data_IF_400986097516
#
_entry.id   IF_400986097516
#
_cell.length_a   1.000
_cell.length_b   1.000
_cell.length_c   1.000
_cell.angle_alpha   90.00
_cell.angle_beta   90.00
_cell.angle_gamma   90.00
#
_symmetry.space_group_name_H-M   'P 1'
#
loop_
_entity.id
_entity.type
_entity.pdbx_description
1 polymer ?
#
# COMPACT_ATOMS: atom_id res chain seq x y z
N UNK A 1 7.08 -19.30 -44.60
CA UNK A 1 8.91 -19.69 -44.23
C UNK A 1 8.96 -19.12 -43.08
N UNK A 2 9.53 -19.81 -42.11
CA UNK A 2 9.18 -21.13 -41.29
C UNK A 2 8.94 -20.89 -40.00
N UNK A 3 8.91 -21.32 -39.16
CA UNK A 3 8.89 -22.68 -38.38
C UNK A 3 9.80 -22.26 -36.94
N UNK A 4 9.05 -22.54 -36.19
CA UNK A 4 10.15 -23.03 -34.74
C UNK A 4 11.44 -23.77 -34.66
N UNK A 5 12.45 -23.52 -33.66
CA UNK A 5 12.98 -24.42 -32.88
C UNK A 5 13.36 -23.30 -31.35
N UNK A 6 13.00 -23.99 -29.83
CA UNK A 6 13.07 -23.77 -28.41
C UNK A 6 13.33 -25.15 -28.09
N UNK A 7 14.98 -25.31 -27.75
CA UNK A 7 15.45 -26.18 -26.97
C UNK A 7 15.16 -26.10 -25.54
N UNK A 8 14.09 -27.09 -25.28
CA UNK A 8 13.86 -26.95 -23.79
C UNK A 8 15.06 -28.45 -22.98
N UNK A 9 16.10 -27.87 -22.65
CA UNK A 9 16.97 -28.80 -21.53
C UNK A 9 17.17 -28.28 -20.49
N UNK A 10 16.44 -29.03 -18.96
CA UNK A 10 17.19 -29.05 -17.71
C UNK A 10 17.04 -28.03 -17.25
N UNK A 11 15.97 -27.62 -16.23
CA UNK A 11 16.40 -27.29 -14.80
C UNK A 11 14.55 -27.85 -14.24
N UNK A 12 15.06 -29.03 -13.97
CA UNK A 12 14.02 -29.70 -13.35
C UNK A 12 14.56 -30.07 -11.71
N UNK A 13 14.58 -28.66 -11.07
CA UNK A 13 14.54 -29.22 -9.49
C UNK A 13 13.54 -27.65 -9.05
N UNK A 14 12.21 -27.87 -8.21
CA UNK A 14 12.04 -27.22 -7.13
C UNK A 14 11.51 -25.65 -7.72
N UNK A 15 10.46 -25.79 -8.09
CA UNK A 15 9.54 -24.27 -7.99
C UNK A 15 8.37 -24.33 -9.00
N UNK A 16 6.98 -24.64 -7.91
CA UNK A 16 5.89 -24.65 -8.69
C UNK A 16 5.75 -24.59 -9.87
N UNK A 17 5.60 -25.42 -11.25
CA UNK A 17 4.99 -25.38 -11.98
C UNK A 17 3.72 -25.46 -12.11
N UNK A 18 2.63 -24.80 -13.25
CA UNK A 18 1.44 -24.94 -13.49
C UNK A 18 0.75 -26.36 -14.91
N UNK A 19 0.91 -27.29 -13.99
CA UNK A 19 1.11 -28.80 -14.38
C UNK A 19 -0.38 -28.99 -14.82
N UNK A 20 -0.86 -28.96 -16.14
CA UNK A 20 -2.52 -29.05 -16.27
C UNK A 20 -2.72 -30.65 -15.60
N UNK A 21 -3.18 -30.65 -14.76
CA UNK A 21 -3.47 -32.14 -13.85
C UNK A 21 -5.24 -32.60 -15.38
N UNK A 22 -5.21 -33.41 -15.84
CA UNK A 22 -5.97 -33.92 -16.14
C UNK A 22 -6.45 -34.61 -15.26
N UNK A 23 -7.91 -34.72 -14.79
CA UNK A 23 -8.93 -34.96 -13.69
C UNK A 23 -9.05 -36.61 -13.80
N UNK A 24 -7.64 -37.55 -13.70
CA UNK A 24 -8.01 -39.10 -14.42
C UNK A 24 -9.70 -39.97 -13.56
N UNK A 25 -9.98 -39.21 -12.52
CA UNK A 25 -10.50 -39.85 -11.55
C UNK A 25 -12.15 -38.91 -11.32
N UNK A 26 -13.23 -39.12 -12.18
CA UNK A 26 -14.57 -38.67 -11.23
C UNK A 26 -14.33 -39.17 -9.99
N UNK A 27 -14.87 -38.09 -9.13
CA UNK A 27 -15.13 -38.67 -7.48
C UNK A 27 -16.35 -39.25 -7.85
N UNK A 28 -16.95 -40.35 -7.48
CA UNK A 28 -18.38 -41.37 -7.08
C UNK A 28 -19.02 -40.56 -5.99
N UNK A 29 -18.97 -38.70 -5.78
CA UNK A 29 -19.41 -38.03 -5.23
C UNK A 29 -20.64 -37.01 -5.49
N UNK A 30 -21.98 -37.52 -5.27
CA UNK A 30 -22.93 -36.89 -5.97
C UNK A 30 -22.70 -35.51 -5.75
N UNK A 31 -22.94 -34.47 -6.69
CA UNK A 31 -22.80 -33.85 -6.86
C UNK A 31 -23.94 -32.69 -5.66
N UNK A 32 -24.09 -32.25 -4.72
CA UNK A 32 -24.58 -31.96 -3.38
C UNK A 32 -25.93 -30.85 -3.91
N UNK A 33 -25.75 -30.55 -5.66
CA UNK A 33 -26.93 -29.50 -5.83
C UNK A 33 -27.45 -30.27 -6.40
N UNK A 34 -27.14 -31.58 -7.23
CA UNK A 34 -27.66 -32.88 -8.13
C UNK A 34 -28.68 -33.53 -6.54
N UNK A 35 -27.94 -33.71 -5.62
CA UNK A 35 -29.05 -34.61 -4.58
C UNK A 35 -29.76 -33.79 -4.12
N UNK A 36 -29.70 -32.29 -3.71
CA UNK A 36 -30.73 -31.21 -3.62
C UNK A 36 -31.76 -31.45 -4.63
N UNK A 37 -31.25 -31.30 -6.04
CA UNK A 37 -32.54 -31.26 -7.02
C UNK A 37 -33.42 -32.70 -7.08
N UNK A 38 -32.64 -33.72 -6.55
CA UNK A 38 -33.10 -35.10 -6.88
C UNK A 38 -34.02 -35.20 -5.61
N UNK A 39 -33.87 -34.22 -4.47
CA UNK A 39 -34.43 -34.11 -3.09
C UNK A 39 -35.64 -33.00 -3.12
N UNK A 40 -35.80 -32.60 -4.23
CA UNK A 40 -37.04 -31.89 -4.64
C UNK A 40 -37.96 -32.82 -4.90
N UNK A 41 -39.25 -32.36 -4.40
CA UNK A 41 -40.63 -33.13 -4.60
C UNK A 41 -41.36 -31.72 -5.11
N UNK A 42 -41.66 -32.62 -6.64
CA UNK A 42 -42.57 -32.14 -7.68
C UNK A 42 -43.80 -31.73 -6.95
N UNK A 43 -43.93 -30.02 -6.62
CA UNK A 43 -45.07 -29.80 -6.18
C UNK A 43 -46.49 -30.19 -7.38
N UNK A 44 -47.64 -30.31 -6.38
CA UNK A 44 -48.85 -30.70 -7.27
C UNK A 44 -48.78 -29.89 -8.12
N UNK A 45 -48.99 -29.75 -9.35
CA UNK A 45 -48.90 -29.41 -10.49
C UNK A 45 -49.99 -27.96 -10.54
N UNK A 46 -49.72 -26.92 -10.87
CA UNK A 46 -50.23 -26.13 -10.90
C UNK A 46 -51.62 -25.55 -11.52
N UNK A 47 -51.77 -26.43 -12.29
CA UNK A 47 -52.65 -26.91 -13.64
C UNK A 47 -53.49 -28.34 -13.45
N UNK A 48 -55.14 -28.49 -12.71
CA UNK A 48 -55.61 -29.40 -11.87
C UNK A 48 -55.54 -30.12 -13.20
N UNK A 49 -55.35 -30.59 -14.09
CA UNK A 49 -55.26 -31.69 -15.06
C UNK A 49 -54.54 -32.05 -16.19
N UNK A 50 -54.75 -33.30 -16.50
CA UNK A 50 -53.08 -33.20 -17.38
C UNK A 50 -53.86 -32.95 -19.10
N UNK A 51 -52.68 -32.76 -19.62
CA UNK A 51 -53.21 -32.07 -20.68
C UNK A 51 -54.03 -33.29 -21.98
N UNK A 52 -54.88 -32.68 -23.13
CA UNK A 52 -55.81 -33.37 -23.33
C UNK A 52 -55.23 -33.80 -24.59
N UNK A 53 -55.21 -35.05 -25.38
CA UNK A 53 -54.39 -36.04 -25.90
C UNK A 53 -55.10 -35.08 -27.60
N UNK A 54 -53.42 -33.87 -28.00
CA UNK A 54 -53.38 -33.63 -29.01
C UNK A 54 -53.43 -34.06 -30.61
N UNK A 55 -54.63 -34.31 -31.28
CA UNK A 55 -55.05 -34.97 -32.34
C UNK A 55 -55.02 -34.08 -33.44
N UNK A 56 -54.62 -33.08 -33.78
CA UNK A 56 -54.17 -32.72 -34.80
C UNK A 56 -53.65 -30.82 -34.94
N UNK A 57 -52.79 -30.67 -35.48
CA UNK A 57 -51.79 -29.52 -36.13
C UNK A 57 -52.82 -28.03 -36.10
N UNK A 58 -53.56 -28.78 -37.20
CA UNK A 58 -54.42 -27.56 -37.56
C UNK A 58 -55.23 -27.07 -37.06
N UNK A 59 -55.94 -27.87 -35.75
CA UNK A 59 -56.67 -26.89 -34.71
C UNK A 59 -55.91 -26.15 -33.99
N UNK A 60 -54.36 -26.60 -33.49
CA UNK A 60 -53.58 -25.72 -32.97
C UNK A 60 -53.76 -24.40 -33.43
N UNK A 61 -53.02 -24.17 -35.13
CA UNK A 61 -53.28 -22.84 -35.88
C UNK A 61 -54.60 -22.11 -36.26
N UNK A 62 -55.53 -22.88 -35.83
CA UNK A 62 -56.76 -22.01 -36.13
C UNK A 62 -56.88 -21.21 -35.15
N UNK A 63 -56.69 -21.51 -33.45
CA UNK A 63 -57.05 -21.04 -32.54
C UNK A 63 -55.93 -19.46 -32.26
N UNK A 64 -56.27 -18.70 -33.07
CA UNK A 64 -55.74 -17.05 -32.91
C UNK A 64 -56.80 -16.83 -31.59
N UNK A 65 -55.72 -15.85 -30.67
CA UNK A 65 -55.85 -15.61 -29.45
C UNK A 65 -57.18 -14.57 -29.51
N UNK A 66 -57.97 -14.93 -30.17
CA UNK A 66 -59.12 -13.68 -29.80
C UNK A 66 -60.15 -14.04 -30.50
N UNK A 67 -61.07 -14.58 -29.05
CA UNK A 67 -62.41 -14.87 -28.62
C UNK A 67 -62.52 -16.44 -28.54
N UNK A 68 -62.19 -16.63 -26.87
CA UNK A 68 -62.59 -17.17 -26.36
C UNK A 68 -62.98 -16.52 -24.51
N UNK A 69 -64.62 -16.00 -24.57
CA UNK A 69 -65.33 -15.92 -23.50
C UNK A 69 -66.31 -17.14 -23.77
N UNK A 70 -66.49 -18.29 -22.90
CA UNK A 70 -67.41 -18.96 -22.61
C UNK A 70 -67.09 -20.40 -22.91
N UNK A 71 -66.19 -20.61 -22.46
CA UNK A 71 -66.16 -22.10 -21.32
C UNK A 71 -65.33 -21.79 -20.19
N UNK A 72 -65.80 -22.60 -19.07
CA UNK A 72 -65.70 -21.89 -17.52
C UNK A 72 -64.51 -22.79 -17.12
N UNK A 73 -63.12 -22.35 -17.41
CA UNK A 73 -62.12 -22.82 -16.67
C UNK A 73 -61.24 -21.38 -16.51
N UNK A 74 -61.12 -20.26 -16.07
CA UNK A 74 -60.33 -18.98 -16.27
C UNK A 74 -59.06 -19.52 -15.48
N UNK A 75 -57.75 -19.98 -16.51
CA UNK A 75 -56.38 -19.85 -16.24
C UNK A 75 -55.82 -18.52 -15.87
N UNK A 76 -56.89 -17.37 -15.23
CA UNK A 76 -56.70 -16.35 -14.27
C UNK A 76 -55.92 -16.14 -13.29
N UNK A 77 -54.57 -16.05 -13.14
CA UNK A 77 -54.49 -16.15 -11.95
C UNK A 77 -54.73 -14.87 -11.05
N UNK A 78 -54.99 -15.39 -9.71
CA UNK A 78 -55.80 -14.56 -8.53
C UNK A 78 -55.36 -13.31 -8.97
N UNK A 79 -55.89 -12.09 -9.12
CA UNK A 79 -55.20 -10.75 -8.92
C UNK A 79 -54.78 -10.10 -8.04
N UNK A 80 -55.47 -10.80 -6.56
CA UNK A 80 -54.95 -10.56 -5.46
C UNK A 80 -53.80 -11.36 -5.11
N UNK A 81 -53.18 -12.06 -5.43
CA UNK A 81 -51.85 -12.86 -5.54
C UNK A 81 -50.80 -12.17 -6.18
N UNK A 82 -51.42 -12.03 -7.08
CA UNK A 82 -50.32 -10.82 -8.06
C UNK A 82 -50.00 -9.87 -8.01
N UNK A 83 -51.32 -9.13 -7.03
CA UNK A 83 -50.74 -7.88 -6.24
C UNK A 83 -49.73 -8.05 -5.25
N UNK A 84 -50.14 -9.07 -4.13
CA UNK A 84 -49.13 -9.77 -2.77
C UNK A 84 -47.93 -9.67 -3.75
N UNK A 85 -47.39 -10.37 -4.82
CA UNK A 85 -46.23 -10.87 -5.06
C UNK A 85 -45.22 -9.42 -5.99
N UNK A 86 -46.38 -8.82 -6.38
CA UNK A 86 -45.54 -7.33 -6.42
C UNK A 86 -45.36 -6.56 -5.51
N UNK A 87 -45.92 -6.42 -4.52
CA UNK A 87 -45.57 -5.92 -3.01
C UNK A 87 -44.52 -6.61 -2.20
N UNK A 88 -44.27 -7.69 -2.48
CA UNK A 88 -43.31 -8.52 -1.72
C UNK A 88 -42.10 -8.05 -2.91
N UNK A 89 -41.96 -8.28 -4.24
CA UNK A 89 -40.77 -7.76 -5.01
C UNK A 89 -40.89 -6.22 -4.91
N UNK A 90 -41.89 -5.25 -4.66
CA UNK A 90 -41.37 -3.69 -4.29
C UNK A 90 -40.28 -3.59 -3.32
N UNK A 91 -40.83 -4.34 -2.19
CA UNK A 91 -40.02 -4.30 -0.59
C UNK A 91 -38.94 -4.73 -0.67
N UNK A 92 -38.62 -5.91 -1.31
CA UNK A 92 -37.26 -6.30 -1.98
C UNK A 92 -36.35 -5.68 -2.37
N UNK A 93 -37.20 -5.26 -3.55
CA UNK A 93 -36.17 -4.09 -4.51
C UNK A 93 -35.80 -2.92 -3.49
N UNK A 94 -36.72 -2.32 -2.79
CA UNK A 94 -36.43 -1.16 -1.94
C UNK A 94 -35.61 -1.77 -0.83
N UNK A 95 -35.87 -2.75 0.10
CA UNK A 95 -34.61 -3.43 0.75
C UNK A 95 -33.25 -3.12 -0.04
N UNK A 96 -33.05 -4.04 -1.09
CA UNK A 96 -32.13 -4.11 -2.28
C UNK A 96 -31.52 -2.46 -2.05
N UNK A 97 -32.21 -1.81 -3.02
CA UNK A 97 -31.68 -0.26 -3.16
C UNK A 97 -30.95 0.56 -1.53
N UNK A 98 -31.79 -0.16 -0.53
CA UNK A 98 -31.22 0.90 0.44
C UNK A 98 -29.88 -0.08 1.15
N UNK A 99 -29.86 -1.37 0.98
CA UNK A 99 -28.75 -2.03 1.56
C UNK A 99 -27.31 -1.40 0.40
N UNK A 100 -27.53 -0.85 -1.05
CA UNK A 100 -26.55 -0.65 -1.74
C UNK A 100 -26.28 0.72 -1.45
N UNK A 101 -27.51 1.75 -1.09
CA UNK A 101 -26.80 2.65 -0.80
C UNK A 101 -26.45 2.91 0.61
N UNK A 102 -26.61 2.32 1.67
CA UNK A 102 -25.62 2.29 2.91
C UNK A 102 -24.50 1.76 2.17
N UNK A 103 -23.97 0.72 1.93
CA UNK A 103 -22.97 0.30 1.47
C UNK A 103 -21.69 1.28 0.66
N UNK A 104 -22.58 2.12 -0.01
CA UNK A 104 -22.10 3.06 -1.02
C UNK A 104 -21.35 4.20 -0.06
N UNK A 105 -22.17 4.65 1.30
CA UNK A 105 -22.08 5.98 1.90
C UNK A 105 -20.73 5.02 2.64
N UNK A 106 -20.73 3.87 3.29
CA UNK A 106 -19.34 3.98 3.86
C UNK A 106 -18.41 3.61 3.38
N UNK A 107 -18.74 2.76 1.74
CA UNK A 107 -17.29 3.31 1.15
C UNK A 107 -16.81 4.14 0.99
N UNK A 108 -17.53 5.51 0.37
CA UNK A 108 -17.37 6.92 0.30
C UNK A 108 -16.75 7.23 1.41
N UNK A 109 -16.99 7.38 2.75
CA UNK A 109 -16.50 7.83 4.00
C UNK A 109 -15.26 7.10 4.05
N UNK A 110 -14.93 5.95 3.88
CA UNK A 110 -13.69 5.15 4.06
C UNK A 110 -12.78 5.71 2.80
N UNK A 111 -13.16 6.34 1.16
CA UNK A 111 -12.20 6.64 0.48
C UNK A 111 -12.01 7.78 1.45
N UNK A 112 -12.79 9.13 1.69
CA UNK A 112 -12.80 10.24 2.04
C UNK A 112 -11.01 10.11 3.34
N UNK A 113 -11.71 9.13 4.60
CA UNK A 113 -10.64 9.44 5.40
C UNK A 113 -8.70 8.52 4.85
N UNK A 114 -9.08 7.62 3.75
CA UNK A 114 -8.16 7.03 2.85
C UNK A 114 -7.14 8.43 2.26
N UNK A 115 -7.71 9.34 2.06
CA UNK A 115 -7.24 10.66 1.52
C UNK A 115 -6.68 11.13 1.96
N UNK A 116 -7.63 11.88 3.42
CA UNK A 116 -6.86 12.63 4.27
C UNK A 116 -6.07 12.07 4.69
N UNK A 117 -5.65 10.83 4.79
CA UNK A 117 -4.77 9.97 5.40
C UNK A 117 -3.12 10.41 4.58
N UNK A 118 -3.27 9.46 3.29
CA UNK A 118 -2.73 9.66 2.18
C UNK A 118 -1.70 11.35 2.30
N UNK A 119 -2.79 12.13 1.88
CA UNK A 119 -2.32 13.58 2.15
C UNK A 119 -1.37 13.99 3.20
N UNK A 120 -1.95 13.55 4.33
CA UNK A 120 -0.96 13.87 5.73
C UNK A 120 0.37 13.15 5.54
N UNK A 121 0.20 12.12 5.06
CA UNK A 121 1.39 11.06 4.91
C UNK A 121 2.51 12.16 3.91
N UNK A 122 2.08 12.04 2.66
CA UNK A 122 2.52 13.07 1.74
C UNK A 122 3.22 14.34 2.41
N UNK A 123 2.67 15.00 3.12
CA UNK A 123 2.76 16.45 3.65
C UNK A 123 3.86 16.22 4.73
N UNK A 124 4.00 14.51 5.71
CA UNK A 124 5.05 14.39 6.41
C UNK A 124 6.61 13.88 5.76
N UNK A 125 6.08 13.07 4.50
CA UNK A 125 7.35 12.89 4.26
C UNK A 125 8.15 13.85 3.61
N UNK A 126 7.53 14.98 2.81
CA UNK A 126 8.40 16.16 2.14
C UNK A 126 8.62 16.80 2.97
N UNK A 127 8.01 17.03 4.40
CA UNK A 127 8.83 17.90 5.72
C UNK A 127 10.03 17.25 5.77
N UNK A 128 10.02 15.59 5.96
CA UNK A 128 10.97 15.13 6.41
C UNK A 128 12.08 14.89 5.49
N UNK A 129 11.84 14.65 4.18
CA UNK A 129 12.81 15.15 2.71
C UNK A 129 13.70 16.46 3.04
N UNK A 130 12.99 17.31 3.27
CA UNK A 130 13.52 18.65 3.51
C UNK A 130 14.45 19.01 4.12
N UNK A 131 14.29 18.39 5.63
CA UNK A 131 15.18 18.20 6.88
C UNK A 131 16.03 17.46 6.39
N UNK A 132 15.90 16.51 6.24
CA UNK A 132 17.47 15.55 5.52
C UNK A 132 17.95 16.56 4.59
N UNK A 133 18.03 17.27 3.51
CA UNK A 133 18.43 17.86 2.32
C UNK A 133 19.03 18.98 2.99
N UNK A 134 18.51 19.77 4.16
CA UNK A 134 18.89 20.75 4.82
C UNK A 134 20.25 19.86 5.40
N UNK A 135 20.02 18.94 6.26
CA UNK A 135 21.22 18.39 7.18
C UNK A 135 22.21 17.55 6.45
N UNK A 136 21.92 17.18 5.06
CA UNK A 136 22.71 16.41 4.21
C UNK A 136 24.16 17.85 4.06
N UNK A 137 22.88 19.17 3.16
CA UNK A 137 23.92 20.41 3.14
C UNK A 137 24.99 20.76 4.17
N UNK A 138 24.31 20.96 5.45
CA UNK A 138 25.36 20.77 6.36
C UNK A 138 26.33 20.21 6.50
N UNK A 139 26.27 18.79 6.15
CA UNK A 139 26.98 17.58 6.44
C UNK A 139 28.08 18.10 5.53
N UNK A 140 27.81 18.43 4.50
CA UNK A 140 28.53 18.46 2.93
C UNK A 140 29.46 19.80 3.51
N UNK A 141 29.44 20.90 3.85
CA UNK A 141 29.94 21.61 4.53
C UNK A 141 31.22 21.42 5.38
N UNK A 142 31.03 21.14 6.69
CA UNK A 142 31.95 20.43 7.42
C UNK A 142 32.96 19.56 7.15
N UNK A 143 32.92 18.83 6.17
CA UNK A 143 34.19 18.66 5.02
C UNK A 143 34.91 19.60 4.40
N UNK A 144 34.85 21.03 4.10
CA UNK A 144 34.94 21.87 3.61
C UNK A 144 35.89 22.50 5.06
N UNK A 145 35.49 22.73 6.28
CA UNK A 145 35.76 23.34 7.34
C UNK A 145 37.16 22.39 7.85
N UNK A 146 36.55 21.11 8.07
CA UNK A 146 37.71 20.03 8.46
C UNK A 146 39.01 20.05 7.54
N UNK A 147 38.92 20.41 6.23
CA UNK A 147 39.92 20.84 5.14
C UNK A 147 40.90 22.57 5.75
N UNK A 148 40.21 23.16 5.78
CA UNK A 148 40.27 24.26 6.46
C UNK A 148 41.24 24.35 8.04
N UNK A 149 40.33 23.80 9.13
CA UNK A 149 41.21 23.68 10.13
C UNK A 149 42.51 22.91 9.95
N UNK A 150 42.62 21.92 9.25
CA UNK A 150 43.87 21.13 8.84
C UNK A 150 44.67 21.99 8.46
N UNK A 151 44.43 22.65 7.34
CA UNK A 151 45.87 23.34 6.82
C UNK A 151 45.99 24.76 8.04
N UNK A 152 45.09 25.24 8.89
CA UNK A 152 45.01 26.22 9.80
C UNK A 152 46.24 25.77 11.00
N UNK A 153 45.85 24.65 11.07
CA UNK A 153 47.04 23.61 12.03
C UNK A 153 48.33 23.37 11.36
N UNK A 154 48.35 23.10 10.34
CA UNK A 154 49.75 22.98 9.39
C UNK A 154 50.66 24.41 9.87
N UNK A 155 49.88 25.53 9.27
CA UNK A 155 50.67 26.95 9.29
C UNK A 155 50.75 27.16 10.75
N UNK A 156 50.05 27.11 12.07
CA UNK A 156 50.11 27.35 13.10
C UNK A 156 51.67 26.72 14.16
N UNK A 157 51.70 25.36 13.21
CA UNK A 157 52.97 24.63 13.55
C UNK A 157 53.89 24.78 13.06
N UNK A 158 54.21 25.42 11.58
CA UNK A 158 54.72 26.11 11.02
C UNK A 158 55.74 27.07 11.74
N UNK A 159 54.75 27.76 12.06
CA UNK A 159 55.39 29.13 12.83
C UNK A 159 55.56 28.93 14.06
N UNK A 160 54.77 28.09 15.14
CA UNK A 160 55.35 27.76 16.54
C UNK A 160 57.36 27.11 16.17
N UNK A 161 57.26 26.18 15.26
CA UNK A 161 58.52 25.43 14.86
C UNK A 161 59.40 26.78 14.09
N UNK A 162 58.71 27.46 13.34
CA UNK A 162 59.55 29.14 13.11
C UNK A 162 60.33 29.94 14.44
N UNK A 163 59.44 29.47 15.82
CA UNK A 163 59.57 30.51 16.68
C UNK A 163 60.81 29.94 17.64
N UNK A 164 60.81 28.49 17.96
CA UNK A 164 61.41 27.68 18.31
C UNK A 164 62.52 27.73 17.47
N UNK A 165 63.05 27.76 16.52
CA UNK A 165 64.28 27.69 15.46
C UNK A 165 64.99 29.11 15.96
N UNK A 166 63.93 30.06 16.22
CA UNK A 166 64.60 31.60 16.46
C UNK A 166 64.73 31.59 17.92
N UNK A 167 64.03 31.11 18.69
CA UNK A 167 64.57 31.28 20.52
C UNK A 167 65.93 30.07 20.58
N UNK A 168 66.04 28.88 20.00
CA UNK A 168 67.23 28.76 19.41
C UNK A 168 68.77 29.04 19.38
N UNK A 169 68.26 29.28 17.73
CA UNK A 169 69.47 31.21 17.55
C UNK A 169 69.72 31.89 18.48
N UNK A 170 68.90 32.59 19.00
CA UNK A 170 69.35 33.25 20.18
C UNK A 170 69.85 32.96 21.26
N UNK A 171 69.54 31.83 21.96
CA UNK A 171 70.25 31.13 22.97
C UNK A 171 71.91 31.10 22.63
N UNK A 172 71.87 30.87 21.40
CA UNK A 172 73.09 29.96 20.65
C UNK A 172 74.11 31.45 20.48
N UNK A 173 73.44 32.50 19.73
CA UNK A 173 74.37 33.71 19.33
C UNK A 173 73.91 34.82 19.43
N UNK A 174 72.69 35.01 20.85
CA UNK A 174 72.27 36.43 21.05
C UNK A 174 73.10 36.66 22.04
N UNK A 175 73.13 38.11 21.69
CA UNK A 175 73.08 39.05 23.38
C UNK A 175 72.85 38.52 24.32
N UNK A 176 73.33 38.44 25.89
CA UNK A 176 73.18 38.60 26.95
C UNK A 176 71.89 39.10 27.71
N UNK A 177 71.60 40.33 27.35
CA UNK A 177 70.42 40.75 27.60
C UNK A 177 68.73 40.13 26.80
N UNK A 178 69.23 39.42 25.72
CA UNK A 178 68.04 38.86 24.91
C UNK A 178 68.31 37.22 25.26
N UNK A 179 69.06 36.46 25.75
CA UNK A 179 69.33 35.47 26.61
C UNK A 179 68.51 35.32 27.67
N UNK A 180 67.94 36.31 28.44
CA UNK A 180 67.75 36.02 29.44
C UNK A 180 66.35 36.86 29.37
N UNK A 181 65.97 37.08 28.36
CA UNK A 181 64.45 37.55 28.35
C UNK A 181 63.44 36.30 27.25
N UNK A 182 64.09 35.12 26.61
CA UNK A 182 63.17 34.29 25.81
C UNK A 182 63.07 33.30 26.75
N UNK A 183 61.91 32.79 26.48
CA UNK A 183 61.32 31.57 27.38
C UNK A 183 60.50 30.74 26.11
N UNK A 184 61.00 29.47 25.79
CA UNK A 184 60.33 28.68 24.74
C UNK A 184 58.97 28.41 24.98
N UNK A 185 58.38 28.01 23.77
CA UNK A 185 56.81 28.11 23.61
C UNK A 185 56.69 26.37 24.35
N UNK A 186 56.36 26.25 25.08
CA UNK A 186 56.16 24.48 25.60
C UNK A 186 55.33 24.14 25.27
N UNK A 187 55.11 23.10 24.71
CA UNK A 187 53.68 22.66 24.43
C UNK A 187 53.28 21.47 25.58
N UNK A 188 52.53 21.67 26.44
CA UNK A 188 50.98 20.96 27.13
C UNK A 188 51.26 19.46 26.75
N UNK A 189 51.25 18.58 26.87
CA UNK A 189 50.85 17.23 26.63
C UNK A 189 49.02 16.93 26.62
N UNK A 190 48.81 16.63 26.01
CA UNK A 190 47.18 17.02 25.32
C UNK A 190 46.14 16.38 26.09
N UNK A 191 46.79 15.83 27.77
CA UNK A 191 46.04 14.79 28.62
C UNK A 191 45.53 16.04 29.58
N UNK A 192 45.64 17.47 29.36
CA UNK A 192 44.71 18.37 30.48
C UNK A 192 44.02 19.37 30.33
N UNK A 193 43.05 19.37 29.05
CA UNK A 193 42.15 19.98 28.67
C UNK A 193 40.70 19.30 28.98
N UNK A 194 40.78 19.49 30.38
CA UNK A 194 39.08 18.97 30.66
C UNK A 194 38.27 19.84 29.99
N UNK A 195 37.25 20.36 29.01
CA UNK A 195 36.50 20.80 28.01
C UNK A 195 35.02 20.53 28.97
N UNK A 196 35.18 21.23 29.96
CA UNK A 196 33.62 21.47 30.82
C UNK A 196 32.59 21.71 29.62
N UNK A 197 32.12 20.83 28.70
CA UNK A 197 31.04 21.69 28.02
C UNK A 197 29.48 21.69 28.81
N UNK A 198 29.42 22.97 29.34
CA UNK A 198 28.23 23.26 29.80
C UNK A 198 27.36 22.96 28.29
N UNK A 199 26.22 21.93 28.87
CA UNK A 199 24.97 22.08 28.19
C UNK A 199 24.15 22.80 28.28
N UNK A 200 24.18 24.07 27.61
CA UNK A 200 23.12 24.78 28.27
C UNK A 200 21.91 24.22 27.45
N UNK A 201 20.60 24.28 28.12
CA UNK A 201 19.28 23.32 27.91
C UNK A 201 18.32 24.92 27.65
N UNK A 202 17.88 24.94 26.11
CA UNK A 202 17.02 26.18 26.05
C UNK A 202 15.70 25.43 25.95
N UNK A 203 15.32 25.56 27.45
CA UNK A 203 13.90 25.47 27.42
C UNK A 203 13.15 26.37 26.88
N UNK A 204 12.38 25.68 25.73
CA UNK A 204 11.42 26.84 25.24
C UNK A 204 10.00 26.65 25.95
N UNK A 205 9.53 27.67 26.32
CA UNK A 205 8.53 27.70 27.32
C UNK A 205 7.64 28.01 26.01
N UNK A 206 6.44 27.43 26.61
CA UNK A 206 5.24 27.33 25.81
C UNK A 206 4.46 28.59 26.32
N UNK A 207 4.00 29.85 25.71
CA UNK A 207 3.22 30.74 26.22
C UNK A 207 1.78 30.19 25.12
N UNK A 208 0.55 30.67 26.06
CA UNK A 208 -0.64 29.99 25.94
C UNK A 208 -1.53 31.22 24.59
#
# INVERSE_FOLDING_TARGET
MGASDSTLLGAQENRGGDVITTISQRSERVDPVLESLKSLTVSRPILKSAPPTESSLTDILVRKALSSSSSSSSYTVDPQILVELFSIFREWQDSKAQDITNRQEDIENKIEVADALASKLLQRFNHSLSAMRTTSHHLSQVHGLQVELGELKGRLTEVINNCDTLCKRINAEGSQSLRSTVTPLILAPPDSVSMNITTTTMSSEHEE
#
